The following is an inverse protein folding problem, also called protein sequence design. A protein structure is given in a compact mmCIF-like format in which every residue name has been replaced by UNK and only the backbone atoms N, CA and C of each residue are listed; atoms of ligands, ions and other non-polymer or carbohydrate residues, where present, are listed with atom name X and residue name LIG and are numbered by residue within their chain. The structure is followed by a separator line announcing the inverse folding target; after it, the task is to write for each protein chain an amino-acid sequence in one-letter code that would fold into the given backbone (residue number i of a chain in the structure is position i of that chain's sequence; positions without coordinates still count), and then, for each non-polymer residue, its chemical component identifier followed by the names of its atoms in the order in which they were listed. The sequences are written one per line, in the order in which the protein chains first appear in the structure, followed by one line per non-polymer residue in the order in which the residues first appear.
data_IF_584525451387
#
_entry.id   IF_584525451387
#
_cell.length_a   1.000
_cell.length_b   1.000
_cell.length_c   1.000
_cell.angle_alpha   90.00
_cell.angle_beta   90.00
_cell.angle_gamma   90.00
#
_symmetry.space_group_name_H-M   'P 1'
#
loop_
_entity.id
_entity.type
_entity.pdbx_description
1 polymer ?
#
# COMPACT_ATOMS: atom_id res chain seq x y z
N UNK A 1 1.57 -39.56 2.28
CA UNK A 1 2.43 -38.72 1.08
C UNK A 1 2.23 -37.53 0.57
N UNK A 2 3.07 -36.32 1.10
CA UNK A 2 2.37 -35.18 0.57
C UNK A 2 2.13 -34.96 -0.42
N UNK A 3 1.17 -34.10 -0.78
CA UNK A 3 0.53 -33.31 -2.16
C UNK A 3 0.20 -32.71 -2.12
N UNK A 4 0.42 -31.23 -2.07
CA UNK A 4 -0.20 -29.87 -1.86
C UNK A 4 -0.52 -29.49 -3.40
N UNK A 5 -1.70 -29.24 -3.33
CA UNK A 5 -2.28 -29.08 -4.45
C UNK A 5 -3.81 -27.58 -4.29
N UNK A 6 -3.72 -26.47 -4.96
CA UNK A 6 -4.45 -25.59 -5.67
C UNK A 6 -3.64 -25.14 -6.38
N UNK A 7 -4.20 -25.81 -7.97
CA UNK A 7 -3.94 -24.84 -9.42
C UNK A 7 -5.14 -24.34 -10.31
N UNK A 8 -4.98 -22.78 -10.19
CA UNK A 8 -5.30 -22.77 -11.74
C UNK A 8 -5.08 -20.66 -11.17
N UNK A 9 -4.43 -20.79 -12.37
CA UNK A 9 -3.76 -18.98 -12.53
C UNK A 9 -4.69 -18.60 -14.45
N UNK A 10 -5.04 -17.11 -13.24
CA UNK A 10 -5.61 -15.96 -14.33
C UNK A 10 -4.90 -15.17 -13.24
N UNK A 11 -3.35 -14.46 -14.23
CA UNK A 11 -3.01 -13.28 -13.56
C UNK A 11 -3.15 -12.15 -15.01
N UNK A 12 -3.94 -11.04 -14.11
CA UNK A 12 -4.01 -10.00 -14.82
C UNK A 12 -3.14 -9.02 -14.81
N UNK A 13 -2.51 -8.32 -15.05
CA UNK A 13 -1.61 -7.07 -15.03
C UNK A 13 -2.72 -5.97 -14.54
N UNK A 14 -2.04 -5.70 -13.36
CA UNK A 14 -2.90 -4.20 -12.90
C UNK A 14 -2.35 -3.12 -13.92
N UNK A 15 -3.34 -2.65 -13.84
CA UNK A 15 -3.14 -1.07 -14.39
C UNK A 15 -2.55 -0.09 -13.30
N UNK A 16 -1.48 0.90 -13.81
CA UNK A 16 -0.73 1.82 -13.13
C UNK A 16 -1.05 3.16 -12.54
N UNK A 17 -2.53 2.66 -12.58
CA UNK A 17 -3.01 4.59 -12.18
C UNK A 17 -3.45 3.95 -11.16
N UNK A 18 -4.35 5.28 -10.65
CA UNK A 18 -5.57 5.12 -9.12
C UNK A 18 -6.52 5.56 -10.60
N UNK A 19 -7.02 4.21 -9.74
CA UNK A 19 -8.84 4.41 -10.24
C UNK A 19 -9.61 4.22 -9.23
N UNK A 20 -11.07 4.06 -9.65
CA UNK A 20 -12.23 3.62 -8.72
C UNK A 20 -12.62 2.38 -9.48
N UNK A 21 -13.15 1.45 -8.73
CA UNK A 21 -13.57 0.30 -8.61
C UNK A 21 -14.48 -0.58 -7.82
N UNK A 22 -15.55 -1.25 -7.89
CA UNK A 22 -16.34 -1.78 -7.26
C UNK A 22 -15.98 -3.03 -6.62
N UNK A 23 -16.29 -3.37 -5.50
CA UNK A 23 -16.30 -4.22 -4.82
C UNK A 23 -16.77 -4.38 -3.76
N UNK A 24 -17.12 -5.99 -3.70
CA UNK A 24 -18.62 -6.06 -2.76
C UNK A 24 -19.46 -4.96 -2.49
N UNK A 25 -20.08 -4.51 -3.85
CA UNK A 25 -21.42 -3.44 -3.99
C UNK A 25 -20.56 -2.06 -2.57
N UNK A 26 -19.45 -1.91 -3.09
CA UNK A 26 -19.22 -0.50 -2.72
C UNK A 26 -17.61 -0.29 -3.78
N UNK A 27 -17.56 1.22 -3.30
CA UNK A 27 -16.76 1.65 -4.18
C UNK A 27 -15.40 1.98 -3.54
N UNK A 28 -14.71 1.20 -4.15
CA UNK A 28 -13.28 1.71 -3.52
C UNK A 28 -12.19 2.36 -4.58
N UNK A 29 -11.49 2.97 -3.73
CA UNK A 29 -10.24 3.73 -4.53
C UNK A 29 -9.08 2.23 -4.71
N UNK A 30 -8.47 2.83 -5.94
CA UNK A 30 -7.58 1.40 -6.14
C UNK A 30 -6.55 1.64 -6.39
N UNK A 31 -5.13 1.87 -5.44
CA UNK A 31 -3.60 2.61 -5.46
C UNK A 31 -2.49 1.57 -5.77
N UNK A 32 -1.59 1.94 -6.91
CA UNK A 32 -1.03 0.93 -6.90
C UNK A 32 0.38 1.52 -5.73
N UNK A 33 0.87 0.43 -5.22
CA UNK A 33 2.15 0.44 -4.10
C UNK A 33 3.00 0.17 -4.53
N UNK A 34 4.40 0.35 -4.20
CA UNK A 34 5.60 -0.40 -4.23
C UNK A 34 5.57 -0.51 -2.56
N UNK A 35 5.73 -1.88 -2.09
CA UNK A 35 5.70 -2.06 -0.39
C UNK A 35 6.66 -2.61 0.18
N UNK A 36 7.75 -3.16 -0.90
CA UNK A 36 9.02 -3.26 -0.50
C UNK A 36 10.04 -3.28 -1.34
N UNK A 37 11.17 -3.11 -1.41
CA UNK A 37 12.31 -2.97 -2.05
C UNK A 37 13.48 -3.89 -1.12
N UNK A 38 14.33 -5.01 -2.21
CA UNK A 38 15.51 -5.37 -1.59
C UNK A 38 16.67 -4.62 -1.27
N UNK A 39 16.60 -4.35 0.15
CA UNK A 39 17.71 -3.62 0.77
C UNK A 39 18.16 -3.71 2.10
N UNK A 40 18.75 -2.90 2.71
CA UNK A 40 18.86 -2.79 4.15
C UNK A 40 17.74 -1.56 4.50
N UNK A 41 17.26 -2.54 5.39
CA UNK A 41 15.54 -1.58 6.08
C UNK A 41 15.67 -1.40 7.44
N UNK A 42 15.55 -0.30 8.00
CA UNK A 42 15.54 0.29 9.72
C UNK A 42 14.14 0.24 9.98
N UNK A 43 13.47 -1.04 10.17
CA UNK A 43 12.04 -1.40 10.77
C UNK A 43 12.20 -0.13 11.83
N UNK A 44 10.64 0.46 11.85
CA UNK A 44 9.72 1.93 13.01
C UNK A 44 10.09 0.80 14.70
N UNK A 45 10.75 -0.70 14.63
CA UNK A 45 10.40 -1.18 15.71
C UNK A 45 12.11 -1.90 15.99
N UNK A 46 12.72 -1.34 15.04
CA UNK A 46 14.09 -2.28 15.17
C UNK A 46 14.96 -1.69 16.26
N UNK A 47 16.16 -2.00 16.45
CA UNK A 47 17.32 -1.67 17.15
C UNK A 47 18.03 -1.49 15.96
N UNK A 48 18.65 -2.05 15.17
CA UNK A 48 19.76 -2.38 14.34
C UNK A 48 18.88 -2.61 12.69
N UNK A 49 19.66 -1.92 12.01
CA UNK A 49 19.49 -2.45 10.12
C UNK A 49 19.67 -4.10 9.97
N UNK A 50 18.27 -4.19 9.12
CA UNK A 50 18.31 -6.00 8.81
C UNK A 50 18.51 -5.47 6.71
N UNK A 51 19.08 -6.87 6.66
CA UNK A 51 19.12 -6.72 5.38
C UNK A 51 17.70 -7.80 5.14
N UNK A 52 17.20 -7.00 3.62
CA UNK A 52 15.93 -8.12 3.65
C UNK A 52 15.98 -8.30 1.99
N UNK A 53 16.33 -9.68 1.91
CA UNK A 53 16.71 -10.20 0.49
C UNK A 53 14.98 -10.25 -0.33
N UNK A 54 15.40 -10.09 -1.89
CA UNK A 54 13.38 -10.28 -2.66
C UNK A 54 12.98 -11.68 -2.34
N UNK A 55 14.17 -12.57 -2.39
CA UNK A 55 13.53 -14.26 -2.15
C UNK A 55 12.61 -14.50 -0.86
N UNK A 56 12.94 -13.47 -0.08
CA UNK A 56 12.16 -13.81 1.39
C UNK A 56 10.75 -13.29 1.16
N UNK A 57 10.42 -11.97 0.75
CA UNK A 57 8.98 -11.37 0.67
C UNK A 57 8.31 -11.72 -1.24
N UNK A 58 9.32 -12.41 -1.79
CA UNK A 58 8.64 -12.64 -3.15
C UNK A 58 8.26 -14.08 -3.06
N UNK A 59 8.93 -15.20 -2.62
CA UNK A 59 8.58 -16.55 -2.80
C UNK A 59 7.27 -16.68 -2.30
N UNK A 60 6.43 -15.85 -0.70
CA UNK A 60 4.58 -15.86 -1.00
C UNK A 60 4.71 -15.00 -1.39
N UNK A 61 4.46 -14.61 -2.25
CA UNK A 61 3.81 -13.40 -3.41
C UNK A 61 2.28 -13.34 -3.01
N UNK A 62 1.48 -14.46 -3.07
CA UNK A 62 0.18 -14.46 -2.59
C UNK A 62 -0.20 -14.27 -1.75
N UNK A 63 0.61 -14.56 -0.46
CA UNK A 63 0.22 -14.22 0.61
C UNK A 63 -0.21 -12.64 0.83
N UNK A 64 1.23 -11.77 0.17
CA UNK A 64 0.71 -10.35 0.30
C UNK A 64 -0.83 -9.85 -0.29
N UNK A 65 -1.87 -11.18 -0.64
CA UNK A 65 -3.11 -10.37 -1.08
C UNK A 65 -4.17 -10.42 0.25
N UNK A 66 -5.05 -9.76 -0.01
CA UNK A 66 -6.08 -10.11 1.10
C UNK A 66 -5.82 -9.35 2.33
N UNK A 67 -4.10 -8.42 3.05
CA UNK A 67 -3.91 -8.17 3.59
C UNK A 67 -4.52 -6.55 4.25
N UNK A 68 -4.65 -6.66 5.20
CA UNK A 68 -5.32 -5.01 6.00
C UNK A 68 -4.41 -3.97 5.28
N UNK A 69 -5.21 -3.00 4.74
CA UNK A 69 -4.58 -1.40 4.44
C UNK A 69 -5.34 -0.89 5.59
N UNK A 70 -4.70 0.03 6.02
CA UNK A 70 -5.12 0.95 7.66
C UNK A 70 -3.79 2.17 7.53
N UNK A 71 -3.96 2.75 7.89
CA UNK A 71 -3.68 4.60 7.71
C UNK A 71 -2.62 4.39 9.20
N UNK A 72 -1.26 4.95 9.35
CA UNK A 72 -0.53 4.70 9.93
C UNK A 72 -0.25 2.91 10.51
N UNK A 73 0.58 2.24 11.49
CA UNK A 73 0.89 1.26 12.16
C UNK A 73 -0.59 1.09 12.92
N UNK A 74 -0.91 0.30 13.55
CA UNK A 74 -1.73 0.19 14.15
C UNK A 74 -0.84 -0.15 15.82
N UNK A 75 -1.44 0.09 16.81
CA UNK A 75 -0.59 0.12 18.28
C UNK A 75 -1.68 0.03 19.62
N UNK A 76 -1.09 -0.56 20.73
CA UNK A 76 -1.72 -0.59 21.81
C UNK A 76 -1.05 -0.86 22.79
N UNK A 77 -1.28 0.03 23.46
CA UNK A 77 -0.47 0.53 24.51
C UNK A 77 1.06 1.23 24.20
N UNK A 78 1.13 1.86 22.79
CA UNK A 78 1.76 2.40 22.23
C UNK A 78 3.18 1.51 21.93
N UNK A 79 2.80 -0.05 21.64
CA UNK A 79 3.42 -1.50 21.38
C UNK A 79 2.36 -1.27 19.65
N UNK A 80 3.68 -1.90 18.77
CA UNK A 80 3.10 -2.29 17.61
C UNK A 80 2.20 -3.30 17.55
N UNK A 81 1.36 -3.05 17.10
CA UNK A 81 0.13 -5.08 17.28
C UNK A 81 -0.09 -5.15 15.10
N UNK A 82 -0.50 -6.79 15.94
CA UNK A 82 -0.93 -6.83 14.19
C UNK A 82 -2.21 -6.13 13.94
N UNK A 83 -2.26 -6.03 12.72
CA UNK A 83 -3.56 -5.47 11.80
C UNK A 83 -4.59 -6.69 11.50
N UNK A 84 -4.25 -7.74 11.89
CA UNK A 84 -5.10 -9.18 11.73
C UNK A 84 -5.84 -9.43 13.03
N UNK A 85 -5.83 -8.55 13.63
CA UNK A 85 -6.57 -8.56 15.49
C UNK A 85 -8.02 -8.41 14.76
N UNK A 86 -8.77 -8.91 15.67
CA UNK A 86 -10.30 -8.32 15.73
C UNK A 86 -10.81 -6.84 15.62
N UNK A 87 -10.20 -7.06 16.51
CA UNK A 87 -10.34 -5.06 17.53
C UNK A 87 -9.64 -3.92 16.46
N UNK A 88 -8.31 -4.20 15.63
CA UNK A 88 -7.92 -3.16 14.77
C UNK A 88 -8.59 -3.34 13.69
N UNK A 89 -8.92 -4.99 12.93
CA UNK A 89 -9.71 -4.94 11.98
C UNK A 89 -11.15 -4.44 11.74
N UNK A 90 -12.00 -4.09 13.06
CA UNK A 90 -13.00 -3.60 13.16
C UNK A 90 -12.79 -2.21 13.16
N UNK A 91 -11.66 -1.38 13.74
CA UNK A 91 -11.72 -0.15 13.76
C UNK A 91 -10.70 0.73 13.15
N UNK A 92 -10.01 -0.04 12.44
CA UNK A 92 -8.91 1.10 12.01
C UNK A 92 -8.31 0.43 10.50
N UNK A 93 -8.91 -0.82 10.12
CA UNK A 93 -9.00 -1.23 8.74
C UNK A 93 -10.12 -0.75 7.75
N UNK A 94 -9.01 -0.05 6.82
CA UNK A 94 -9.70 0.68 5.49
C UNK A 94 -9.81 0.09 3.93
N UNK A 95 -9.04 -1.21 4.35
CA UNK A 95 -8.89 -1.85 3.07
C UNK A 95 -8.68 -3.17 3.14
N UNK A 96 -7.89 -3.44 1.95
CA UNK A 96 -6.98 -4.03 1.28
C UNK A 96 -6.09 -4.31 0.40
N UNK A 97 -5.42 -4.98 0.39
CA UNK A 97 -3.88 -5.82 -0.58
C UNK A 97 -4.47 -6.33 -1.22
N UNK A 98 -4.41 -5.73 -3.04
CA UNK A 98 -4.62 -7.26 -4.09
C UNK A 98 -3.21 -7.25 -4.75
N UNK A 99 -3.20 -7.88 -5.91
CA UNK A 99 -3.18 -7.88 -7.36
C UNK A 99 -1.64 -8.19 -6.95
N UNK A 100 -0.41 -8.58 -5.99
CA UNK A 100 0.54 -8.48 -5.89
C UNK A 100 1.33 -9.30 -7.41
N UNK A 101 2.27 -8.43 -6.96
CA UNK A 101 3.12 -8.96 -8.64
C UNK A 101 4.68 -8.22 -8.24
N UNK A 102 5.34 -8.80 -9.25
CA UNK A 102 6.81 -8.68 -9.12
C UNK A 102 7.25 -7.59 -10.09
N UNK A 103 8.17 -6.78 -9.53
CA UNK A 103 8.86 -5.71 -10.78
C UNK A 103 10.29 -5.40 -10.52
N UNK A 104 11.20 -5.60 -11.70
CA UNK A 104 12.19 -5.96 -11.55
C UNK A 104 13.22 -6.76 -10.94
N UNK A 105 12.34 -8.15 -10.67
CA UNK A 105 12.97 -9.28 -9.80
C UNK A 105 13.56 -8.90 -8.41
N UNK A 106 13.05 -7.39 -7.84
CA UNK A 106 13.23 -7.01 -6.51
C UNK A 106 12.59 -6.39 -5.97
N UNK A 107 11.54 -6.29 -6.29
CA UNK A 107 10.41 -5.02 -6.12
C UNK A 107 8.86 -5.79 -5.53
N UNK A 108 8.07 -5.74 -4.31
CA UNK A 108 7.04 -6.61 -3.97
C UNK A 108 5.97 -5.17 -4.71
N UNK A 109 5.10 -4.97 -6.02
CA UNK A 109 4.01 -4.40 -6.40
C UNK A 109 2.49 -5.02 -5.91
N UNK A 110 1.81 -3.95 -4.73
CA UNK A 110 0.89 -4.53 -4.40
C UNK A 110 -0.60 -3.30 -5.16
N UNK A 111 -1.76 -3.35 -5.25
CA UNK A 111 -2.88 -2.76 -5.23
C UNK A 111 -3.45 -2.58 -3.94
N UNK A 112 -3.52 -1.41 -3.06
CA UNK A 112 -4.19 -0.83 -1.79
C UNK A 112 -5.63 -0.77 -2.67
N UNK A 113 -6.54 -1.17 -1.93
CA UNK A 113 -8.21 -0.98 -2.20
C UNK A 113 -8.96 -0.65 -1.25
N UNK A 114 -9.27 0.82 -1.15
CA UNK A 114 -9.65 1.48 0.01
C UNK A 114 -11.32 1.35 -0.18
N UNK A 115 -11.80 1.18 0.69
CA UNK A 115 -13.29 0.89 0.92
C UNK A 115 -13.72 2.39 1.28
N UNK A 116 -13.81 3.40 0.33
CA UNK A 116 -14.23 5.16 0.51
C UNK A 116 -15.55 5.43 1.22
N UNK A 117 -16.20 4.27 1.56
CA UNK A 117 -17.24 4.37 2.54
C UNK A 117 -16.68 3.93 4.35
N UNK A 118 -15.96 3.38 4.43
CA UNK A 118 -15.23 3.68 5.53
C UNK A 118 -14.29 4.26 5.83
N UNK A 119 -13.57 4.58 5.00
CA UNK A 119 -12.97 6.33 4.95
C UNK A 119 -13.66 7.68 5.71
N UNK A 120 -15.09 7.47 5.04
CA UNK A 120 -15.97 8.45 5.35
C UNK A 120 -16.44 8.60 7.02
N UNK A 121 -16.13 7.08 7.65
CA UNK A 121 -17.00 6.47 9.13
C UNK A 121 -15.88 7.60 9.87
N UNK A 122 -14.81 7.27 9.36
CA UNK A 122 -13.49 7.80 10.07
C UNK A 122 -13.20 9.27 10.26
N UNK A 123 -12.62 10.22 11.51
CA UNK A 123 -12.33 10.83 11.04
C UNK A 123 -11.28 11.44 11.19
N UNK A 124 -10.46 13.22 10.96
CA UNK A 124 -9.17 13.42 11.01
C UNK A 124 -8.01 12.90 10.01
N UNK A 125 -6.94 12.25 10.61
CA UNK A 125 -5.64 11.51 9.84
C UNK A 125 -6.43 10.72 9.00
N UNK A 126 -7.07 9.78 8.79
CA UNK A 126 -7.32 8.83 7.57
C UNK A 126 -8.12 9.83 6.69
N UNK A 127 -9.34 10.98 6.68
CA UNK A 127 -9.64 11.45 5.80
C UNK A 127 -8.68 12.10 5.28
N UNK A 128 -7.87 12.79 5.65
CA UNK A 128 -6.73 13.60 5.20
C UNK A 128 -5.80 12.95 4.35
N UNK A 129 -5.53 11.84 4.27
CA UNK A 129 -4.37 10.83 3.97
C UNK A 129 -5.27 10.47 2.59
N UNK A 130 -6.49 10.27 2.47
CA UNK A 130 -7.06 9.59 1.84
C UNK A 130 -7.20 11.09 0.51
N UNK A 131 -7.43 12.10 1.33
CA UNK A 131 -7.62 13.21 0.47
C UNK A 131 -6.52 13.81 -0.49
N UNK A 132 -5.59 13.46 0.43
CA UNK A 132 -3.85 13.49 -0.32
C UNK A 132 -3.62 12.82 -1.53
N UNK A 133 -4.12 11.19 -1.59
CA UNK A 133 -3.82 10.70 -2.68
C UNK A 133 -4.66 11.06 -3.60
N UNK A 134 -6.02 11.56 -3.47
CA UNK A 134 -7.44 11.70 -4.50
C UNK A 134 -6.44 12.77 -5.22
N UNK A 135 -5.55 14.27 -4.26
CA UNK A 135 -4.97 15.09 -5.14
C UNK A 135 -3.52 14.84 -6.03
N UNK A 136 -3.27 13.63 -5.51
CA UNK A 136 -2.19 13.02 -6.34
C UNK A 136 -1.16 13.19 -6.03
N UNK A 137 -1.08 13.60 -4.70
CA UNK A 137 0.27 13.34 -3.51
C UNK A 137 0.69 12.33 -3.42
N UNK A 138 2.59 12.20 -3.35
CA UNK A 138 3.14 10.90 -3.16
C UNK A 138 2.74 10.66 -1.92
N UNK A 139 2.60 9.66 -1.54
CA UNK A 139 2.26 8.88 -0.24
C UNK A 139 3.66 7.95 0.38
N UNK A 140 4.02 8.15 1.48
CA UNK A 140 4.68 7.31 2.16
C UNK A 140 4.05 6.02 2.78
N UNK A 141 4.70 4.80 2.50
CA UNK A 141 4.30 3.73 3.22
C UNK A 141 4.75 3.02 3.65
N UNK A 142 4.03 1.83 4.78
CA UNK A 142 5.42 0.94 5.80
C UNK A 142 3.93 -0.16 5.28
N UNK A 143 4.93 -0.97 5.24
CA UNK A 143 5.35 -2.51 5.42
C UNK A 143 4.97 -3.67 6.38
N UNK A 144 3.77 -4.07 6.91
CA UNK A 144 4.09 -4.71 8.71
C UNK A 144 3.87 -6.37 8.41
N UNK A 145 4.83 -7.34 8.74
CA UNK A 145 5.24 -8.49 8.53
C UNK A 145 6.60 -9.04 9.65
N UNK A 146 6.09 -10.01 9.71
CA UNK A 146 7.22 -10.92 10.93
C UNK A 146 7.57 -11.39 10.22
N UNK A 147 9.22 -11.64 10.74
CA UNK A 147 10.29 -12.33 10.04
C UNK A 147 11.10 -12.74 11.23
N UNK A 148 11.90 -13.76 11.42
CA UNK A 148 12.70 -14.65 12.14
C UNK A 148 14.43 -13.09 12.12
N UNK A 149 14.85 -12.92 12.90
CA UNK A 149 16.10 -12.15 12.46
C UNK A 149 17.47 -13.00 13.48
N UNK A 150 18.19 -13.37 11.86
CA UNK A 150 19.71 -13.95 12.07
C UNK A 150 20.69 -12.97 11.98
N UNK A 151 21.37 -13.17 13.55
CA UNK A 151 22.89 -12.01 13.71
C UNK A 151 23.61 -12.29 11.87
N UNK A 152 24.02 -11.62 11.74
CA UNK A 152 24.73 -11.45 10.39
C UNK A 152 25.03 -10.24 10.09
N UNK A 153 26.54 -9.83 10.17
CA UNK A 153 26.74 -8.49 9.79
C UNK A 153 27.53 -8.70 8.07
N UNK A 154 26.96 -7.45 7.77
CA UNK A 154 27.40 -7.70 6.17
C UNK A 154 27.31 -6.16 5.83
N UNK A 155 27.15 -6.06 4.33
CA UNK A 155 27.24 -4.65 3.46
C UNK A 155 26.22 -5.22 2.54
N UNK A 156 25.43 -4.63 1.93
CA UNK A 156 24.39 -4.66 0.81
C UNK A 156 24.81 -3.38 -0.14
N UNK A 157 25.05 -3.38 -1.46
CA UNK A 157 25.16 -1.78 -1.81
C UNK A 157 25.89 -0.70 -1.57
N UNK A 158 26.94 -0.94 -0.12
CA UNK A 158 27.22 -0.10 0.40
C UNK A 158 26.68 0.09 1.95
N UNK A 159 25.34 -0.23 2.37
CA UNK A 159 25.13 0.25 3.20
C UNK A 159 25.13 -1.25 4.28
N UNK A 160 25.30 -1.24 5.82
CA UNK A 160 25.78 -1.60 6.83
C UNK A 160 24.54 -2.39 7.15
N UNK A 161 24.56 -3.83 7.37
CA UNK A 161 23.16 -4.68 8.08
C UNK A 161 23.66 -5.09 9.21
N UNK A 162 23.43 -5.10 10.37
CA UNK A 162 23.83 -6.19 11.07
C UNK A 162 22.87 -7.54 11.50
N UNK A 163 21.67 -7.46 10.79
CA UNK A 163 20.87 -8.76 10.67
C UNK A 163 20.41 -8.85 9.61
N UNK A 164 19.69 -10.15 8.90
CA UNK A 164 19.19 -10.68 7.79
C UNK A 164 17.84 -11.26 8.66
N UNK A 165 16.79 -10.85 7.66
CA UNK A 165 15.50 -11.43 7.68
C UNK A 165 15.08 -12.52 6.79
N UNK A 166 14.45 -13.52 7.62
CA UNK A 166 14.08 -14.46 7.13
C UNK A 166 12.85 -15.37 7.28
N UNK A 167 12.14 -15.81 6.61
CA UNK A 167 10.40 -16.43 6.90
C UNK A 167 9.77 -15.52 7.20
N UNK A 168 9.38 -14.41 6.17
CA UNK A 168 8.78 -13.43 5.76
C UNK A 168 7.52 -13.85 6.30
N UNK A 169 6.35 -13.30 7.58
CA UNK A 169 4.67 -13.46 7.22
C UNK A 169 4.52 -12.32 6.96
N UNK A 170 3.51 -11.65 5.88
CA UNK A 170 3.00 -10.69 5.45
C UNK A 170 1.78 -10.46 6.40
N UNK A 171 1.60 -8.95 6.84
CA UNK A 171 1.05 -8.90 8.31
C UNK A 171 0.03 -7.54 7.55
N UNK A 172 0.44 -6.19 7.06
CA UNK A 172 -0.35 -5.77 6.86
C UNK A 172 0.33 -4.27 5.84
N UNK A 173 -0.34 -3.20 5.60
CA UNK A 173 0.13 -2.12 4.66
C UNK A 173 -0.60 -1.31 5.43
N UNK A 174 0.87 -0.21 6.13
CA UNK A 174 0.45 0.76 6.16
C UNK A 174 0.23 2.25 5.32
N UNK A 175 -0.48 3.38 5.49
CA UNK A 175 -0.63 4.67 4.04
C UNK A 175 -0.16 5.57 5.59
N UNK A 176 1.12 5.92 5.41
CA UNK A 176 1.45 7.13 6.60
C UNK A 176 0.81 8.77 6.12
N UNK A 177 0.70 9.08 7.70
CA UNK A 177 0.12 10.47 8.00
C UNK A 177 1.58 11.31 7.12
N UNK A 178 0.82 12.56 6.58
CA UNK A 178 2.03 13.25 6.19
C UNK A 178 3.12 14.03 7.05
N UNK A 179 4.58 14.31 6.56
CA UNK A 179 5.50 13.74 7.36
C UNK A 179 5.96 13.20 7.56
N UNK A 180 5.50 11.63 7.98
CA UNK A 180 5.76 10.41 8.28
C UNK A 180 6.31 9.21 7.28
N UNK A 181 8.31 9.42 7.44
CA UNK A 181 8.76 8.53 6.32
C UNK A 181 8.88 7.24 6.91
N UNK A 182 8.70 6.41 5.72
CA UNK A 182 8.43 4.97 5.97
C UNK A 182 9.88 4.23 5.84
N UNK A 183 10.08 2.68 6.47
CA UNK A 183 11.67 2.00 6.61
C UNK A 183 12.53 2.09 5.21
N UNK A 184 11.28 2.14 3.99
CA UNK A 184 11.73 2.10 2.75
C UNK A 184 10.78 3.53 2.34
N UNK A 185 11.65 4.13 2.12
CA UNK A 185 11.01 5.82 1.95
C UNK A 185 9.99 5.67 0.58
N UNK A 186 9.60 6.48 -0.18
CA UNK A 186 9.13 6.79 -1.64
C UNK A 186 10.89 7.11 -1.81
N UNK A 187 11.87 7.98 -1.74
CA UNK A 187 12.90 8.18 -2.21
C UNK A 187 13.80 6.69 -3.10
N UNK A 188 13.81 5.78 -1.51
CA UNK A 188 14.20 4.55 -1.87
C UNK A 188 13.94 3.52 -2.79
N UNK A 189 12.63 3.77 -3.38
CA UNK A 189 11.82 2.97 -4.15
C UNK A 189 10.68 2.45 -3.71
N UNK A 190 10.17 3.04 -2.31
CA UNK A 190 8.47 2.49 -2.49
C UNK A 190 7.75 3.31 -2.32
N UNK A 191 6.50 3.26 -1.75
CA UNK A 191 5.45 3.97 -1.66
C UNK A 191 4.43 3.72 -2.73
N UNK A 192 3.32 4.72 -2.17
CA UNK A 192 1.97 4.72 -2.99
C UNK A 192 1.68 5.61 -3.90
N UNK A 193 1.16 5.75 -4.87
CA UNK A 193 0.11 6.77 -6.29
C UNK A 193 1.70 6.94 -7.08
N UNK A 194 2.66 5.55 -7.22
CA UNK A 194 3.55 5.80 -8.93
C UNK A 194 2.85 6.10 -9.79
N UNK A 195 2.39 6.77 -9.87
CA UNK A 195 2.20 7.49 -11.47
C UNK A 195 3.83 7.34 -12.65
N UNK A 196 3.79 6.69 -13.31
CA UNK A 196 4.39 6.24 -14.50
C UNK A 196 5.23 8.01 -14.26
N UNK A 197 6.32 7.92 -14.08
CA UNK A 197 7.37 9.39 -14.35
C UNK A 197 7.14 9.92 -16.19
N UNK A 198 6.01 9.49 -16.61
CA UNK A 198 5.96 10.00 -18.31
C UNK A 198 4.90 10.39 -18.33
N UNK A 199 3.61 10.42 -17.78
CA UNK A 199 2.41 10.93 -18.25
C UNK A 199 1.66 12.17 -17.05
N UNK A 200 2.31 13.03 -16.34
CA UNK A 200 1.37 14.13 -16.00
C UNK A 200 0.57 15.02 -16.91
N UNK A 201 -0.26 14.62 -17.13
CA UNK A 201 -1.46 15.55 -18.04
C UNK A 201 -2.46 15.29 -16.87
N UNK A 202 -2.41 16.67 -16.32
CA UNK A 202 -3.34 17.28 -15.31
C UNK A 202 -4.39 16.77 -16.45
N UNK A 203 -6.01 16.30 -15.42
CA UNK A 203 -6.99 15.92 -16.30
C UNK A 203 -7.85 17.53 -15.61
N UNK A 204 -8.32 18.00 -16.71
CA UNK A 204 -9.00 19.53 -16.30
C UNK A 204 -10.06 19.21 -15.12
N UNK A 205 -10.18 18.99 -13.71
CA UNK A 205 -11.34 19.22 -12.96
C UNK A 205 -11.85 20.76 -13.00
N UNK A 206 -12.75 20.87 -14.27
CA UNK A 206 -13.41 22.45 -13.97
C UNK A 206 -14.30 22.35 -13.24
N UNK A 207 -14.04 22.81 -11.99
CA UNK A 207 -15.07 23.04 -11.31
C UNK A 207 -15.98 24.56 -11.89
N UNK A 208 -16.99 23.78 -11.84
CA UNK A 208 -18.11 24.34 -12.84
C UNK A 208 -19.05 25.10 -11.99
N UNK A 209 -18.05 26.50 -12.46
CA UNK A 209 -18.50 27.79 -11.50
C UNK A 209 -19.92 28.03 -12.14
N UNK A 210 -21.23 28.17 -11.49
CA UNK A 210 -22.47 28.51 -11.80
C UNK A 210 -23.61 27.90 -11.79
N UNK A 211 -23.95 27.36 -10.51
CA UNK A 211 -25.66 27.11 -10.79
C UNK A 211 -26.55 28.30 -11.06
N UNK A 212 -26.85 27.98 -12.46
CA UNK A 212 -27.67 28.95 -12.47
C UNK A 212 -28.81 28.05 -13.28
N UNK A 213 -30.10 27.98 -12.44
CA UNK A 213 -31.18 27.28 -12.89
C UNK A 213 -32.08 27.70 -14.00
N UNK A 214 -32.31 26.86 -15.02
CA UNK A 214 -33.70 27.20 -16.01
C UNK A 214 -33.86 28.49 -16.87
N UNK A 215 -34.73 28.09 -17.80
CA UNK A 215 -35.39 28.70 -19.11
C UNK A 215 -34.58 28.57 -20.88
N UNK A 216 -34.57 27.72 -21.86
CA UNK A 216 -36.11 27.57 -21.94
C UNK A 216 -36.36 27.84 -23.35
N UNK A 217 -36.38 26.87 -24.33
CA UNK A 217 -36.67 26.93 -26.10
C UNK A 217 -35.78 27.68 -26.66
N UNK A 218 -35.37 27.01 -27.86
CA UNK A 218 -36.13 26.43 -28.94
C UNK A 218 -35.28 25.80 -30.10
N UNK A 219 -35.57 24.46 -30.82
CA UNK A 219 -35.01 24.28 -31.55
C UNK A 219 -35.24 24.73 -33.31
N UNK A 220 -34.22 24.75 -34.09
CA UNK A 220 -34.32 24.85 -35.42
C UNK A 220 -35.34 25.09 -36.04
N UNK A 221 -34.62 25.98 -37.26
CA UNK A 221 -35.36 26.02 -38.16
C UNK A 221 -36.80 27.41 -38.81
#
# INVERSE_FOLDING_TARGET
MPKTIIKTLASQAAPESIRKEDFQGVEHLVIPVIALVEGVLMAANADVPAFVSAEEFLVPLEAWNGKPVLVNHPKWNGDYVSANSPEVFENEVIGFTFNASVVDDKKLKVEAWINLEKVKEMDGITEDTINQILAGEEIEISTGYFADEIEREGFYNGEKFEVIQEHIVPDHLALLESGVVGACSWEDGCGAARMNQGDKKMSDLELCPNCNCLDGKEKLG
#
